data_IF_878563266459
#
_entry.id   IF_878563266459
#
_cell.length_a   1.000
_cell.length_b   1.000
_cell.length_c   1.000
_cell.angle_alpha   90.00
_cell.angle_beta   90.00
_cell.angle_gamma   90.00
#
_symmetry.space_group_name_H-M   'P 1'
#
loop_
_entity.id
_entity.type
_entity.pdbx_description
1 polymer ?
#
# COMPACT_ATOMS: atom_id res chain seq x y z
N UNK A 1 14.13 -1.43 -5.16
CA UNK A 1 15.09 -1.72 -4.81
C UNK A 1 15.96 -3.80 -4.52
N UNK A 2 15.26 -3.98 -3.90
CA UNK A 2 15.54 -5.97 -3.40
C UNK A 2 16.09 -6.30 -4.39
N UNK A 3 14.86 -6.48 -5.68
CA UNK A 3 14.69 -7.27 -7.00
C UNK A 3 16.20 -6.53 -8.21
N UNK A 4 16.14 -5.13 -7.71
CA UNK A 4 17.46 -4.66 -8.61
C UNK A 4 18.73 -5.15 -7.82
N UNK A 5 19.20 -5.50 -6.64
CA UNK A 5 20.10 -5.63 -6.23
C UNK A 5 21.11 -6.98 -6.49
N UNK A 6 19.51 -8.12 -6.67
CA UNK A 6 19.76 -10.03 -7.31
C UNK A 6 20.19 -9.85 -8.61
N UNK A 7 19.23 -8.92 -9.13
CA UNK A 7 20.14 -8.57 -10.61
C UNK A 7 21.28 -7.85 -10.84
N UNK A 8 21.55 -7.11 -10.47
CA UNK A 8 22.85 -6.15 -10.27
C UNK A 8 23.80 -7.44 -10.03
N UNK A 9 23.52 -8.73 -8.48
CA UNK A 9 24.75 -9.37 -8.32
C UNK A 9 24.91 -10.83 -8.77
N UNK A 10 23.64 -10.89 -10.17
CA UNK A 10 23.36 -11.83 -10.92
C UNK A 10 24.36 -10.93 -11.94
N UNK A 11 24.49 -10.03 -12.89
CA UNK A 11 24.95 -9.48 -14.14
C UNK A 11 27.11 -9.75 -13.25
N UNK A 12 26.95 -8.98 -12.32
CA UNK A 12 28.62 -8.79 -11.61
C UNK A 12 29.20 -10.38 -12.01
N UNK A 13 28.42 -11.00 -11.56
CA UNK A 13 28.87 -12.58 -11.63
C UNK A 13 28.38 -13.57 -12.87
N UNK A 14 27.71 -13.08 -13.58
CA UNK A 14 27.73 -14.09 -15.41
C UNK A 14 27.97 -13.04 -16.22
N UNK A 15 28.04 -14.01 -17.88
CA UNK A 15 27.95 -13.09 -19.15
C UNK A 15 26.61 -13.08 -19.26
N UNK A 16 25.73 -13.85 -18.68
CA UNK A 16 24.15 -13.96 -19.18
C UNK A 16 23.07 -13.89 -18.11
N UNK A 17 22.75 -13.57 -17.80
CA UNK A 17 21.00 -13.58 -17.08
C UNK A 17 19.96 -14.19 -17.78
N UNK A 18 19.73 -15.33 -16.96
CA UNK A 18 17.70 -15.98 -17.02
C UNK A 18 17.17 -15.33 -16.37
N UNK A 19 15.87 -14.69 -16.23
CA UNK A 19 14.82 -14.96 -15.50
C UNK A 19 13.90 -15.10 -15.67
N UNK A 20 13.26 -16.18 -14.40
CA UNK A 20 12.24 -16.42 -14.49
C UNK A 20 11.05 -15.78 -13.67
N UNK A 21 10.01 -15.07 -14.28
CA UNK A 21 9.17 -14.47 -14.07
C UNK A 21 8.26 -15.01 -13.50
N UNK A 22 7.27 -15.10 -12.29
CA UNK A 22 5.88 -15.59 -11.65
C UNK A 22 5.50 -15.21 -12.33
N UNK A 23 4.34 -16.16 -12.88
CA UNK A 23 3.04 -15.87 -13.89
C UNK A 23 2.43 -15.34 -12.54
N UNK A 24 1.21 -14.62 -13.36
CA UNK A 24 -0.17 -13.38 -12.47
C UNK A 24 -0.56 -14.34 -11.44
N UNK A 25 -0.83 -15.84 -11.63
CA UNK A 25 -1.73 -17.17 -10.95
C UNK A 25 -0.93 -17.46 -9.72
N UNK A 26 0.88 -17.86 -10.11
CA UNK A 26 1.43 -17.61 -8.75
C UNK A 26 1.53 -16.20 -8.56
N UNK A 27 1.73 -15.11 -8.69
CA UNK A 27 1.90 -14.07 -8.28
C UNK A 27 0.73 -13.91 -6.77
N UNK A 28 -0.41 -13.80 -7.65
CA UNK A 28 -1.72 -13.49 -6.55
C UNK A 28 -1.71 -14.59 -5.75
N UNK A 29 -1.35 -15.68 -5.42
CA UNK A 29 -0.83 -16.75 -4.51
C UNK A 29 -0.81 -15.69 -3.02
N UNK A 30 0.02 -15.17 -3.20
CA UNK A 30 1.21 -14.21 -2.31
C UNK A 30 0.21 -13.11 -2.03
N UNK A 31 -0.23 -12.75 -2.76
CA UNK A 31 -1.41 -11.26 -2.62
C UNK A 31 -2.05 -10.92 -3.53
N UNK A 32 -3.30 -10.59 -3.47
CA UNK A 32 -4.34 -10.15 -5.06
C UNK A 32 -3.66 -8.15 -5.38
N UNK A 33 -2.68 -7.78 -4.14
CA UNK A 33 -1.93 -6.46 -4.86
C UNK A 33 -0.61 -6.62 -5.63
N UNK A 34 -0.20 -7.50 -6.14
CA UNK A 34 0.68 -7.65 -6.68
C UNK A 34 0.56 -7.40 -8.40
N UNK A 35 1.35 -6.58 -8.78
CA UNK A 35 1.00 -6.08 -9.93
C UNK A 35 1.23 -7.21 -11.43
N UNK A 36 0.94 -6.71 -12.52
CA UNK A 36 0.38 -7.75 -13.32
C UNK A 36 1.65 -8.36 -14.29
N UNK A 37 1.75 -9.31 -14.71
CA UNK A 37 2.92 -10.12 -15.34
C UNK A 37 3.65 -8.87 -16.30
N UNK A 38 2.63 -8.08 -17.21
CA UNK A 38 3.55 -7.58 -17.93
C UNK A 38 3.96 -6.22 -17.19
N UNK A 39 3.58 -5.42 -16.44
CA UNK A 39 3.89 -4.35 -15.48
C UNK A 39 5.43 -4.77 -15.13
N UNK A 40 5.36 -5.99 -14.27
CA UNK A 40 6.91 -6.60 -14.22
C UNK A 40 7.92 -6.78 -14.70
N UNK A 41 7.75 -7.37 -16.15
CA UNK A 41 8.53 -7.64 -17.39
C UNK A 41 8.73 -6.37 -17.89
N UNK A 42 7.87 -4.87 -17.97
CA UNK A 42 8.49 -4.12 -18.61
C UNK A 42 9.41 -3.30 -17.57
N UNK A 43 9.31 -3.65 -16.20
CA UNK A 43 10.02 -2.91 -14.55
C UNK A 43 11.37 -3.41 -14.77
N UNK A 44 11.37 -4.83 -15.70
CA UNK A 44 12.73 -5.38 -15.73
C UNK A 44 13.61 -5.15 -17.04
N UNK A 45 12.57 -4.89 -17.73
CA UNK A 45 13.26 -4.39 -19.29
C UNK A 45 13.61 -3.06 -19.43
N UNK A 46 13.27 -2.24 -18.56
CA UNK A 46 13.90 -0.68 -18.33
C UNK A 46 14.65 -0.81 -17.65
N UNK A 47 14.91 -1.47 -16.48
CA UNK A 47 16.28 -1.79 -15.82
C UNK A 47 17.39 -2.51 -16.61
N UNK A 48 17.00 -3.43 -17.40
CA UNK A 48 18.42 -3.84 -18.18
C UNK A 48 18.46 -2.89 -19.13
N UNK A 49 17.75 -2.75 -19.48
CA UNK A 49 18.28 -1.37 -20.59
C UNK A 49 19.10 -0.43 -20.26
N UNK A 50 18.54 0.26 -19.03
CA UNK A 50 19.41 1.43 -18.09
C UNK A 50 20.85 0.50 -17.73
N UNK A 51 20.79 -0.69 -17.63
CA UNK A 51 22.11 -1.55 -16.96
C UNK A 51 22.95 -2.30 -18.15
N UNK A 52 22.70 -1.87 -19.17
CA UNK A 52 22.75 -2.99 -20.17
C UNK A 52 24.28 -3.65 -20.43
N UNK A 53 25.26 -3.67 -19.45
CA UNK A 53 26.50 -4.71 -19.64
C UNK A 53 26.65 -5.88 -19.30
N UNK A 54 25.23 -6.51 -19.58
CA UNK A 54 24.57 -8.20 -19.08
C UNK A 54 23.68 -8.27 -19.90
N UNK A 55 23.61 -9.21 -20.42
CA UNK A 55 22.35 -9.59 -21.55
C UNK A 55 21.26 -10.35 -20.30
N UNK A 56 20.22 -9.79 -20.58
CA UNK A 56 18.85 -10.04 -19.70
C UNK A 56 18.34 -10.88 -20.54
N UNK A 57 18.11 -12.21 -20.22
CA UNK A 57 16.31 -12.70 -21.15
C UNK A 57 15.51 -12.70 -19.87
N UNK A 58 13.99 -12.59 -20.19
CA UNK A 58 13.11 -13.03 -19.30
C UNK A 58 11.71 -14.22 -19.77
N UNK A 59 11.51 -14.74 -19.27
CA UNK A 59 10.73 -16.22 -19.43
C UNK A 59 9.70 -16.26 -17.96
N UNK A 60 9.13 -16.60 -18.44
CA UNK A 60 7.45 -16.53 -17.54
C UNK A 60 7.74 -17.56 -16.74
N UNK A 61 7.50 -18.26 -15.55
CA UNK A 61 7.37 -19.14 -14.73
C UNK A 61 6.39 -19.63 -13.85
N UNK A 62 6.19 -20.67 -13.96
CA UNK A 62 4.58 -21.76 -14.04
C UNK A 62 4.87 -22.76 -12.42
N UNK A 63 6.13 -22.21 -12.10
CA UNK A 63 6.30 -23.43 -10.80
C UNK A 63 7.22 -23.03 -10.07
N UNK A 64 7.39 -23.61 -8.96
CA UNK A 64 8.53 -23.34 -7.77
C UNK A 64 9.58 -23.58 -8.15
N UNK A 65 10.39 -24.37 -8.73
CA UNK A 65 11.66 -24.55 -9.72
C UNK A 65 12.02 -23.83 -10.91
N UNK A 66 11.08 -24.03 -11.67
CA UNK A 66 10.74 -23.31 -12.74
C UNK A 66 12.06 -24.91 -13.77
N UNK A 67 12.61 -23.85 -14.62
CA UNK A 67 13.76 -24.91 -15.50
C UNK A 67 14.87 -25.04 -15.02
N UNK A 68 15.43 -24.67 -13.39
CA UNK A 68 16.57 -24.55 -13.13
C UNK A 68 17.04 -26.61 -12.39
N UNK A 69 15.96 -27.30 -12.32
CA UNK A 69 16.69 -28.80 -12.09
C UNK A 69 17.06 -29.04 -13.47
N UNK A 70 16.73 -28.95 -14.90
CA UNK A 70 17.04 -29.56 -15.75
C UNK A 70 17.44 -28.43 -17.00
N UNK A 71 17.68 -27.59 -16.30
CA UNK A 71 18.58 -26.75 -17.49
C UNK A 71 20.28 -27.09 -17.97
N UNK A 72 20.17 -27.58 -19.16
CA UNK A 72 21.59 -28.05 -19.58
C UNK A 72 22.33 -26.98 -19.70
N UNK A 73 22.41 -25.53 -19.84
CA UNK A 73 23.56 -24.82 -19.69
C UNK A 73 24.15 -23.74 -18.66
N UNK A 74 22.90 -23.81 -17.65
CA UNK A 74 22.96 -22.86 -16.32
C UNK A 74 23.85 -23.61 -15.55
N UNK A 75 25.25 -22.50 -15.31
CA UNK A 75 26.39 -22.93 -14.47
C UNK A 75 25.72 -22.45 -13.11
N UNK A 76 24.99 -21.24 -12.62
CA UNK A 76 25.37 -20.99 -11.56
C UNK A 76 23.38 -20.51 -11.02
N UNK A 77 23.27 -20.31 -9.66
CA UNK A 77 21.92 -19.91 -9.98
C UNK A 77 22.31 -18.51 -8.14
N UNK A 78 21.05 -17.73 -8.37
CA UNK A 78 21.12 -16.84 -7.74
C UNK A 78 20.07 -16.66 -6.47
N UNK A 79 20.57 -16.74 -5.14
CA UNK A 79 19.36 -16.79 -3.94
C UNK A 79 19.98 -15.71 -3.15
N UNK A 80 19.00 -16.15 -2.27
CA UNK A 80 19.11 -15.17 -1.05
C UNK A 80 18.91 -16.35 -0.02
N UNK A 81 19.35 -15.68 1.45
CA UNK A 81 19.72 -16.48 2.82
C UNK A 81 18.51 -17.23 2.80
N UNK A 82 16.96 -16.71 2.19
CA UNK A 82 15.85 -17.33 2.74
C UNK A 82 15.57 -18.53 1.64
N UNK A 83 16.22 -18.24 0.10
CA UNK A 83 16.05 -19.11 -1.32
C UNK A 83 17.22 -20.10 -0.87
N UNK A 84 17.91 -20.19 -0.50
CA UNK A 84 19.39 -21.25 -0.55
C UNK A 84 19.11 -22.38 -0.48
N UNK A 85 18.32 -22.50 0.59
CA UNK A 85 17.68 -24.27 0.94
C UNK A 85 17.21 -24.88 -0.13
N UNK A 86 16.69 -23.92 -1.29
CA UNK A 86 15.67 -24.56 -2.32
C UNK A 86 16.66 -24.45 -3.55
N UNK A 87 17.69 -24.02 -3.25
CA UNK A 87 18.92 -24.14 -4.49
C UNK A 87 19.37 -25.21 -4.46
N UNK A 88 19.99 -25.71 -2.79
CA UNK A 88 20.58 -26.96 -2.65
C UNK A 88 19.43 -27.98 -2.77
N UNK A 89 18.22 -28.15 -2.93
CA UNK A 89 17.41 -29.60 -3.17
C UNK A 89 17.54 -29.10 -5.27
N UNK A 90 17.00 -28.39 -5.85
CA UNK A 90 17.63 -27.62 -7.20
C UNK A 90 18.54 -28.84 -7.50
N UNK A 91 20.01 -28.45 -6.74
CA UNK A 91 21.36 -29.10 -6.80
C UNK A 91 21.50 -30.68 -6.85
N UNK A 92 20.30 -31.01 -5.83
CA UNK A 92 20.47 -32.35 -5.27
C UNK A 92 19.24 -33.29 -6.65
N UNK A 93 18.27 -32.67 -7.02
CA UNK A 93 17.67 -32.87 -8.22
C UNK A 93 18.43 -33.37 -9.54
N UNK A 94 19.43 -32.09 -10.02
CA UNK A 94 20.34 -31.95 -10.66
C UNK A 94 21.33 -33.61 -10.89
N UNK A 95 21.96 -33.65 -9.56
CA UNK A 95 23.04 -34.26 -9.65
C UNK A 95 22.25 -35.70 -9.88
N UNK A 96 21.04 -36.04 -8.92
CA UNK A 96 20.11 -37.12 -9.70
C UNK A 96 19.81 -37.34 -10.87
N UNK A 97 19.53 -36.40 -11.82
CA UNK A 97 19.96 -36.42 -13.49
C UNK A 97 20.93 -36.34 -14.25
N UNK A 98 22.38 -36.93 -13.40
CA UNK A 98 23.47 -36.92 -13.97
C UNK A 98 23.37 -35.20 -14.45
N UNK A 99 23.38 -34.06 -14.15
CA UNK A 99 24.03 -32.98 -14.74
C UNK A 99 25.09 -32.08 -13.44
N UNK A 100 25.58 -31.28 -13.69
CA UNK A 100 26.09 -30.76 -13.11
C UNK A 100 25.17 -29.44 -11.74
N UNK A 101 25.99 -29.50 -10.78
CA UNK A 101 25.69 -28.55 -9.75
C UNK A 101 25.54 -27.22 -10.10
N UNK A 102 24.52 -26.39 -10.05
CA UNK A 102 24.54 -25.05 -10.25
C UNK A 102 25.56 -23.96 -8.98
N UNK A 103 26.40 -23.61 -9.38
CA UNK A 103 27.01 -22.46 -8.29
C UNK A 103 26.07 -21.78 -8.06
N UNK A 104 25.72 -21.34 -6.38
CA UNK A 104 25.09 -20.73 -5.48
C UNK A 104 25.56 -19.39 -5.57
N UNK A 105 25.06 -18.39 -6.12
CA UNK A 105 25.63 -16.88 -5.72
C UNK A 105 24.28 -16.42 -4.71
N UNK A 106 24.88 -16.29 -3.69
CA UNK A 106 23.95 -15.65 -2.38
C UNK A 106 24.09 -14.20 -2.19
N UNK A 107 23.73 -13.69 -2.25
CA UNK A 107 23.18 -12.14 -2.44
C UNK A 107 22.13 -11.48 -1.11
N UNK A 108 23.15 -10.85 -0.27
CA UNK A 108 22.71 -10.33 1.13
C UNK A 108 21.00 -9.53 0.66
N UNK A 109 20.74 -9.45 1.77
CA UNK A 109 19.16 -8.65 1.86
C UNK A 109 19.48 -7.41 1.35
N UNK A 110 19.00 -6.44 0.87
CA UNK A 110 19.02 -5.12 1.26
C UNK A 110 18.08 -4.29 2.38
N UNK A 111 19.23 -4.36 3.24
CA UNK A 111 18.29 -3.63 4.68
C UNK A 111 17.41 -2.02 4.53
N UNK A 112 16.70 -1.72 5.19
CA UNK A 112 16.33 -0.22 5.23
C UNK A 112 17.40 0.44 6.59
N UNK A 113 17.07 1.74 6.25
CA UNK A 113 17.67 2.69 7.79
C UNK A 113 17.62 2.18 8.70
N UNK A 114 16.37 1.34 9.09
CA UNK A 114 15.57 0.46 10.39
C UNK A 114 16.39 -0.47 11.18
N UNK A 115 17.06 -0.84 9.87
CA UNK A 115 17.62 -2.67 10.32
C UNK A 115 16.86 -3.71 9.56
N UNK A 116 15.62 -3.35 8.83
CA UNK A 116 14.52 -4.30 8.15
C UNK A 116 14.98 -4.43 7.16
N UNK A 117 14.35 -5.47 6.63
CA UNK A 117 14.92 -6.13 5.30
C UNK A 117 13.69 -5.48 4.54
N UNK A 118 14.23 -5.11 2.97
CA UNK A 118 13.50 -4.39 1.92
C UNK A 118 12.58 -5.52 1.24
N UNK A 119 11.39 -5.41 1.40
CA UNK A 119 11.07 -7.08 1.07
C UNK A 119 9.50 -6.30 0.18
N UNK A 120 9.23 -7.31 -0.56
CA UNK A 120 7.70 -6.86 -1.64
C UNK A 120 6.90 -6.78 -0.34
N UNK A 121 6.45 -7.97 0.28
CA UNK A 121 5.49 -7.81 1.56
C UNK A 121 5.52 -6.57 2.61
N UNK A 122 6.66 -6.17 2.88
CA UNK A 122 6.62 -4.66 3.83
C UNK A 122 6.12 -3.36 2.78
N UNK A 123 6.41 -3.41 1.71
CA UNK A 123 6.23 -2.42 0.36
C UNK A 123 4.83 -2.63 0.74
N UNK A 124 3.86 -3.92 -0.05
CA UNK A 124 2.28 -3.85 0.07
C UNK A 124 1.94 -3.66 1.51
N UNK A 125 2.26 -3.95 2.51
CA UNK A 125 2.01 -3.48 3.85
C UNK A 125 1.89 -2.06 3.94
N UNK A 126 2.28 -1.21 2.86
CA UNK A 126 2.80 0.01 3.17
C UNK A 126 3.62 0.87 4.39
N UNK A 127 4.45 -0.04 4.70
CA UNK A 127 5.55 0.30 5.58
C UNK A 127 6.64 1.18 4.93
N UNK A 128 7.37 0.58 3.62
CA UNK A 128 8.55 1.37 3.60
C UNK A 128 8.00 1.57 1.41
N UNK A 129 8.40 2.83 1.16
CA UNK A 129 8.55 2.39 -0.44
C UNK A 129 9.44 1.40 -0.99
N UNK A 130 9.43 1.33 -2.42
CA UNK A 130 9.93 0.74 -3.27
C UNK A 130 11.49 0.96 -3.10
N UNK A 131 11.72 1.71 -2.47
CA UNK A 131 13.33 2.11 -2.10
C UNK A 131 14.03 1.60 -0.63
N UNK A 132 13.34 0.98 0.04
CA UNK A 132 12.97 0.84 1.51
C UNK A 132 13.13 2.02 2.85
N UNK A 133 12.95 3.40 1.62
CA UNK A 133 12.16 4.76 2.77
C UNK A 133 11.00 4.11 3.47
N UNK A 134 10.97 4.77 4.80
CA UNK A 134 9.64 5.13 5.20
C UNK A 134 8.53 5.85 4.56
N UNK A 135 7.46 5.72 5.28
CA UNK A 135 6.50 7.02 3.95
C UNK A 135 6.56 8.29 4.83
N UNK A 136 6.46 8.15 6.02
CA UNK A 136 6.63 9.24 6.81
C UNK A 136 8.08 8.85 7.45
N UNK A 137 9.17 10.38 7.81
CA UNK A 137 9.64 10.99 8.35
C UNK A 137 9.88 10.80 9.91
N UNK A 138 10.98 10.04 10.32
CA UNK A 138 11.15 10.00 11.79
C UNK A 138 10.56 11.41 12.48
N UNK A 139 10.77 12.21 12.28
CA UNK A 139 10.96 14.07 12.78
C UNK A 139 9.32 13.97 12.33
N UNK A 140 8.70 13.77 11.35
CA UNK A 140 7.28 14.00 11.24
C UNK A 140 6.21 13.15 12.25
N UNK A 141 6.91 11.58 12.60
CA UNK A 141 6.10 10.84 13.22
C UNK A 141 5.99 11.31 14.70
N UNK A 142 6.50 12.15 15.23
CA UNK A 142 6.92 13.08 16.32
C UNK A 142 6.54 13.72 16.58
N UNK A 143 6.22 14.62 15.72
CA UNK A 143 5.95 15.96 15.72
C UNK A 143 4.24 16.16 14.70
N UNK A 144 3.56 17.49 15.62
CA UNK A 144 2.75 17.56 15.39
C UNK A 144 2.69 18.59 13.66
N UNK A 145 1.65 18.15 12.78
CA UNK A 145 2.52 18.45 11.67
C UNK A 145 0.95 19.64 11.36
N UNK A 146 1.24 20.88 10.75
CA UNK A 146 0.04 22.10 10.47
C UNK A 146 0.73 22.49 8.86
N UNK A 147 -0.87 22.40 8.69
CA UNK A 147 -0.99 22.81 6.58
C UNK A 147 -0.69 24.15 6.61
N UNK A 148 0.56 23.98 5.99
CA UNK A 148 0.52 25.60 4.70
C UNK A 148 -0.68 26.31 4.09
N UNK A 149 -0.89 27.62 4.14
CA UNK A 149 -1.93 27.89 3.78
C UNK A 149 -1.63 27.92 2.07
N UNK A 150 -0.91 27.57 1.47
CA UNK A 150 -0.77 27.17 -0.23
C UNK A 150 -1.28 26.11 -0.60
N UNK A 151 -1.50 25.42 0.57
CA UNK A 151 -2.55 23.79 0.18
C UNK A 151 -4.01 23.80 -0.03
N UNK A 152 -4.43 25.28 0.64
CA UNK A 152 -5.76 25.01 1.04
C UNK A 152 -6.38 24.96 -0.79
N UNK A 153 -6.01 25.34 -2.01
CA UNK A 153 -6.57 24.91 -3.01
C UNK A 153 -6.08 23.56 -3.38
N UNK A 154 -5.44 23.07 -2.96
CA UNK A 154 -4.79 22.28 -3.63
C UNK A 154 -5.44 20.84 -2.63
N UNK A 155 -5.70 21.42 -2.25
CA UNK A 155 -6.63 19.97 -1.15
C UNK A 155 -8.03 19.83 -1.13
N UNK A 156 -8.35 21.14 -1.94
CA UNK A 156 -9.95 20.93 -2.37
C UNK A 156 -10.15 20.41 -3.89
N UNK A 157 -9.04 20.05 -4.46
CA UNK A 157 -8.95 18.84 -5.39
C UNK A 157 -8.99 17.36 -4.94
N UNK A 158 -10.45 16.64 -5.36
CA UNK A 158 -10.79 15.52 -4.91
C UNK A 158 -9.19 14.93 -5.07
N UNK A 159 -8.78 13.79 -4.25
CA UNK A 159 -7.22 12.70 -4.50
C UNK A 159 -8.00 11.87 -5.24
N UNK A 160 -8.94 11.35 -5.29
CA UNK A 160 -9.36 10.00 -5.85
C UNK A 160 -10.41 10.45 -7.32
N UNK A 161 -11.55 9.40 -7.40
CA UNK A 161 -12.38 9.33 -8.22
C UNK A 161 -14.00 10.06 -7.23
N UNK A 162 -14.17 11.08 -7.64
CA UNK A 162 -15.72 11.54 -7.53
C UNK A 162 -16.71 11.41 -8.13
N UNK A 163 -17.75 10.04 -6.91
CA UNK A 163 -18.91 9.75 -7.79
C UNK A 163 -19.77 11.17 -7.12
N UNK A 164 -20.51 11.45 -8.12
CA UNK A 164 -21.75 12.55 -7.94
C UNK A 164 -23.07 12.17 -7.43
N UNK A 165 -23.74 12.81 -6.81
CA UNK A 165 -24.91 13.33 -5.90
C UNK A 165 -25.41 14.28 -5.54
N UNK A 166 -26.80 14.02 -4.87
CA UNK A 166 -27.75 15.56 -4.57
C UNK A 166 -26.95 15.11 -2.92
N UNK A 167 -26.74 16.44 -2.25
CA UNK A 167 -26.32 16.59 -0.60
C UNK A 167 -27.68 16.28 0.51
N UNK A 168 -28.93 16.19 -0.07
CA UNK A 168 -29.98 16.19 -0.02
C UNK A 168 -30.40 14.10 -0.08
N UNK A 169 -29.53 13.32 -0.83
CA UNK A 169 -29.50 11.87 -0.86
C UNK A 169 -28.36 11.39 -1.15
N UNK A 170 -27.12 11.39 -0.29
CA UNK A 170 -25.87 11.18 -0.08
C UNK A 170 -25.83 9.67 -0.63
N UNK A 171 -26.69 8.56 -0.61
CA UNK A 171 -27.06 7.36 -0.94
C UNK A 171 -26.84 7.15 -2.55
N UNK A 172 -27.18 7.77 -3.18
CA UNK A 172 -26.93 8.10 -4.48
C UNK A 172 -25.47 7.95 -4.85
N UNK A 173 -24.91 9.06 -4.40
CA UNK A 173 -23.27 8.72 -4.93
C UNK A 173 -22.30 7.46 -3.93
N UNK A 174 -22.97 7.38 -2.86
CA UNK A 174 -22.06 6.57 -2.24
C UNK A 174 -22.85 4.61 -2.74
N UNK A 175 -23.88 4.57 -3.50
CA UNK A 175 -24.27 3.37 -4.22
C UNK A 175 -23.48 3.14 -5.31
N UNK A 176 -23.20 3.98 -6.17
CA UNK A 176 -22.47 4.48 -7.48
C UNK A 176 -20.89 4.05 -6.99
N UNK A 177 -20.51 4.36 -5.62
CA UNK A 177 -19.32 4.15 -5.65
C UNK A 177 -18.83 2.86 -4.80
N UNK A 178 -20.12 2.12 -4.23
CA UNK A 178 -19.86 0.94 -4.19
C UNK A 178 -19.73 -0.16 -5.19
N UNK A 179 -20.42 -0.19 -6.31
CA UNK A 179 -20.99 -0.92 -7.31
C UNK A 179 -18.94 -0.67 -8.33
N UNK A 180 -18.72 0.82 -7.79
CA UNK A 180 -16.86 0.47 -8.44
C UNK A 180 -16.27 0.14 -7.53
N UNK A 181 -16.23 -0.53 -6.34
CA UNK A 181 -15.26 -0.71 -5.66
C UNK A 181 -14.37 -2.06 -6.46
N UNK A 182 -13.10 -1.98 -6.52
CA UNK A 182 -11.80 -2.73 -6.95
C UNK A 182 -12.55 -4.40 -6.46
N UNK A 183 -12.61 -5.54 -7.13
CA UNK A 183 -12.42 -6.85 -6.64
C UNK A 183 -10.79 -7.91 -6.92
N UNK A 184 -10.66 -8.26 -6.07
CA UNK A 184 -10.65 -7.75 -4.77
C UNK A 184 -10.45 -6.74 -4.02
N UNK A 185 -11.43 -5.98 -3.20
CA UNK A 185 -11.06 -5.25 -2.54
C UNK A 185 -10.40 -5.06 -1.31
N UNK A 186 -9.40 -4.21 -0.78
CA UNK A 186 -8.95 -4.14 0.71
C UNK A 186 -9.82 -3.44 1.73
N UNK A 187 -9.41 -3.57 3.08
CA UNK A 187 -9.81 -2.85 3.94
C UNK A 187 -10.58 -0.93 3.45
N UNK A 188 -11.88 -0.73 3.74
CA UNK A 188 -12.97 0.61 3.50
C UNK A 188 -12.49 1.30 4.87
N UNK A 189 -12.06 1.84 4.61
CA UNK A 189 -11.51 3.61 5.60
C UNK A 189 -12.84 4.19 5.48
N UNK A 190 -13.74 4.75 5.82
CA UNK A 190 -14.91 5.61 5.63
C UNK A 190 -14.37 7.14 6.56
N UNK A 191 -14.11 8.49 5.65
CA UNK A 191 -13.77 9.51 6.55
C UNK A 191 -14.78 10.59 6.59
N UNK A 192 -15.54 11.23 7.91
CA UNK A 192 -16.39 11.95 8.00
C UNK A 192 -17.98 11.36 8.28
N UNK A 193 -18.45 12.31 9.53
CA UNK A 193 -19.48 11.51 10.01
C UNK A 193 -21.06 11.10 8.83
N UNK A 194 -21.13 12.22 7.54
CA UNK A 194 -21.81 11.63 6.44
C UNK A 194 -21.48 11.01 5.96
N UNK A 195 -20.61 10.11 5.75
CA UNK A 195 -19.99 9.64 4.99
C UNK A 195 -20.08 8.26 5.43
N UNK A 196 -19.75 7.90 6.54
CA UNK A 196 -19.99 6.89 7.76
C UNK A 196 -21.43 6.64 7.67
N UNK A 197 -22.04 7.74 8.20
CA UNK A 197 -23.69 7.73 8.63
C UNK A 197 -24.54 7.06 7.37
N UNK A 198 -23.77 7.44 6.19
CA UNK A 198 -24.80 6.88 5.09
C UNK A 198 -24.51 5.42 4.35
N UNK A 199 -23.18 4.95 5.01
CA UNK A 199 -22.49 3.26 4.78
C UNK A 199 -23.56 2.56 5.59
N UNK A 200 -23.92 3.25 6.71
CA UNK A 200 -24.05 2.40 7.82
C UNK A 200 -26.22 2.69 7.65
N UNK A 201 -26.68 3.34 7.16
CA UNK A 201 -28.15 3.55 6.77
C UNK A 201 -28.07 2.80 5.84
N UNK A 202 -27.56 2.25 4.51
CA UNK A 202 -27.27 0.98 3.27
C UNK A 202 -27.03 0.05 4.02
N UNK A 203 -26.95 -0.56 5.28
CA UNK A 203 -26.50 -1.94 5.91
C UNK A 203 -24.47 -2.18 5.66
N UNK A 204 -23.61 -1.66 5.36
CA UNK A 204 -22.81 -1.74 5.26
C UNK A 204 -21.59 -0.94 6.41
N UNK A 205 -21.27 -1.72 7.19
CA UNK A 205 -19.89 -1.18 8.33
C UNK A 205 -18.95 -0.89 7.83
N UNK A 206 -18.09 0.08 7.30
CA UNK A 206 -16.95 -0.42 7.17
C UNK A 206 -15.72 -0.68 7.93
N UNK A 207 -14.65 -1.14 7.37
CA UNK A 207 -13.65 -1.73 8.99
C UNK A 207 -13.24 -0.78 9.69
N UNK A 208 -13.01 0.84 8.91
CA UNK A 208 -12.72 1.47 9.90
C UNK A 208 -13.37 3.00 9.54
N UNK A 209 -14.02 3.70 10.77
CA UNK A 209 -14.95 4.71 10.65
C UNK A 209 -13.96 5.93 11.45
N UNK A 210 -13.42 7.33 10.73
CA UNK A 210 -13.38 8.38 11.26
C UNK A 210 -13.88 9.58 11.07
N UNK A 211 -14.71 9.59 12.54
CA UNK A 211 -15.63 11.07 12.86
C UNK A 211 -14.96 12.01 13.71
N UNK A 212 -15.85 13.21 13.69
CA UNK A 212 -15.18 14.28 14.67
C UNK A 212 -16.98 14.85 15.66
N UNK A 213 -18.42 14.07 14.83
CA UNK A 213 -19.37 14.89 15.45
C UNK A 213 -19.68 16.09 14.98
N UNK A 214 -19.37 16.46 14.34
CA UNK A 214 -19.62 17.52 13.48
C UNK A 214 -19.97 17.33 11.66
N UNK A 215 -20.73 18.36 11.31
CA UNK A 215 -21.29 18.83 10.08
C UNK A 215 -21.22 20.15 9.55
N UNK A 216 -20.21 20.80 8.69
CA UNK A 216 -19.94 21.61 8.19
C UNK A 216 -19.50 22.47 9.55
N UNK A 217 -19.37 21.92 10.08
CA UNK A 217 -18.63 23.03 11.64
C UNK A 217 -19.18 23.07 12.61
N UNK A 218 -20.51 22.13 12.16
CA UNK A 218 -22.08 22.55 13.71
C UNK A 218 -22.09 20.74 14.20
N UNK A 219 -22.43 20.93 15.65
CA UNK A 219 -22.41 20.08 15.82
C UNK A 219 -23.93 19.26 15.46
N UNK A 220 -23.78 17.85 15.37
CA UNK A 220 -24.79 17.29 14.73
C UNK A 220 -25.88 16.88 15.61
N UNK A 221 -26.66 17.36 14.99
CA UNK A 221 -28.48 16.93 15.54
C UNK A 221 -28.31 15.43 16.36
N UNK A 222 -28.90 14.93 17.13
CA UNK A 222 -28.36 13.33 18.00
C UNK A 222 -29.48 12.44 16.77
N UNK A 223 -30.72 12.70 15.77
CA UNK A 223 -30.75 12.08 14.71
C UNK A 223 -29.77 11.81 13.72
N UNK A 224 -28.70 12.20 13.60
CA UNK A 224 -28.01 12.62 12.66
C UNK A 224 -26.21 12.62 13.14
N UNK A 225 -26.24 11.99 14.11
CA UNK A 225 -25.06 11.16 14.62
C UNK A 225 -25.14 9.84 14.58
N UNK A 226 -23.33 9.28 13.66
CA UNK A 226 -23.06 7.86 13.54
C UNK A 226 -23.23 7.16 15.00
N UNK A 227 -24.21 5.57 14.65
CA UNK A 227 -24.27 5.20 15.80
C UNK A 227 -22.96 3.82 15.69
N UNK A 228 -22.15 4.81 17.24
CA UNK A 228 -20.96 4.37 16.78
C UNK A 228 -20.88 2.34 17.75
N UNK A 229 -21.94 1.96 17.99
CA UNK A 229 -21.80 0.78 18.98
C UNK A 229 -21.84 -0.55 17.96
N UNK A 230 -22.06 -0.05 16.86
CA UNK A 230 -22.14 -1.01 15.71
C UNK A 230 -20.45 -1.47 14.93
N UNK A 231 -19.76 -0.70 15.82
CA UNK A 231 -18.62 -1.42 15.79
C UNK A 231 -17.67 -1.97 17.02
N UNK A 232 -17.04 -3.02 16.60
CA UNK A 232 -16.15 -3.71 17.33
C UNK A 232 -15.34 -2.88 18.94
N UNK A 233 -14.94 -2.11 18.24
CA UNK A 233 -14.12 -1.03 18.84
C UNK A 233 -13.85 0.22 18.63
N UNK A 234 -13.95 1.12 19.80
CA UNK A 234 -13.79 2.45 19.66
C UNK A 234 -12.45 3.35 20.09
N UNK A 235 -11.99 3.91 19.34
CA UNK A 235 -10.37 4.63 19.76
C UNK A 235 -10.88 6.51 19.49
N UNK A 236 -9.84 7.26 20.09
CA UNK A 236 -9.70 8.68 20.58
C UNK A 236 -8.77 9.27 19.97
N UNK A 237 -9.02 10.16 19.38
CA UNK A 237 -7.90 11.18 18.86
C UNK A 237 -7.91 12.37 18.78
N UNK A 238 -7.09 13.18 19.37
CA UNK A 238 -7.16 14.75 19.29
C UNK A 238 -6.20 15.14 18.15
N UNK A 239 -7.17 16.09 17.56
CA UNK A 239 -6.67 16.30 16.10
C UNK A 239 -7.06 17.68 15.53
N UNK A 240 -6.63 18.87 16.59
CA UNK A 240 -7.33 20.63 15.88
C UNK A 240 -7.42 20.93 14.36
N UNK A 241 -8.04 21.33 14.45
CA UNK A 241 -8.38 22.35 12.86
C UNK A 241 -6.83 22.43 12.03
N UNK A 242 -6.54 22.03 10.93
CA UNK A 242 -5.94 22.54 10.11
C UNK A 242 -4.38 21.85 10.45
N UNK A 243 -4.21 20.82 11.52
CA UNK A 243 -2.81 20.16 11.51
C UNK A 243 -2.99 18.57 11.78
N UNK A 244 -1.92 18.08 11.55
CA UNK A 244 -1.64 16.28 11.60
C UNK A 244 -1.02 16.23 12.83
N UNK A 245 -1.89 15.31 13.91
CA UNK A 245 -1.66 14.94 15.06
C UNK A 245 -0.94 13.53 15.28
N UNK A 246 0.46 13.18 16.14
CA UNK A 246 0.76 11.89 16.13
C UNK A 246 -0.29 10.85 16.88
N UNK A 247 -1.12 11.94 17.89
CA UNK A 247 -2.41 11.38 17.91
C UNK A 247 -3.46 10.46 17.42
N UNK A 248 -3.50 11.52 16.09
CA UNK A 248 -4.43 10.57 14.80
C UNK A 248 -4.11 9.94 13.89
N UNK A 249 -2.79 9.91 14.10
CA UNK A 249 -1.70 8.53 13.26
C UNK A 249 -1.52 7.29 14.03
N UNK A 250 -1.62 7.78 15.54
CA UNK A 250 -1.52 6.61 16.10
C UNK A 250 -2.78 5.81 16.08
N UNK A 251 -3.93 6.51 16.16
CA UNK A 251 -5.33 5.91 16.10
C UNK A 251 -5.07 5.21 14.76
N UNK A 252 -5.11 6.37 13.75
CA UNK A 252 -5.38 5.14 12.69
C UNK A 252 -4.51 4.31 12.31
N UNK A 253 -2.83 3.82 13.09
CA UNK A 253 -2.26 2.67 13.04
C UNK A 253 -3.22 1.44 13.46
N UNK A 254 -3.31 1.73 14.51
CA UNK A 254 -4.06 1.06 15.71
C UNK A 254 -4.92 0.60 14.97
N UNK A 255 -6.23 1.04 14.52
CA UNK A 255 -6.82 0.69 13.54
C UNK A 255 -7.26 -0.09 11.97
N UNK A 256 -5.61 0.18 11.38
CA UNK A 256 -5.47 -0.80 10.70
C UNK A 256 -4.84 -2.20 10.84
N UNK A 257 -4.57 -2.09 12.27
CA UNK A 257 -3.86 -3.14 11.98
C UNK A 257 -5.31 -4.30 13.37
N UNK A 258 -6.01 -3.39 13.36
CA UNK A 258 -7.40 -4.51 14.31
C UNK A 258 -8.13 -5.68 13.12
N UNK A 259 -7.53 -6.52 13.78
CA UNK A 259 -8.58 -7.71 13.18
C UNK A 259 -9.81 -7.76 13.52
N UNK A 260 -10.97 -6.75 13.58
CA UNK A 260 -12.45 -6.51 14.00
C UNK A 260 -12.89 -5.01 13.70
N UNK A 261 -13.63 -4.30 13.39
CA UNK A 261 -13.96 -2.75 13.17
C UNK A 261 -13.68 -2.19 13.92
N UNK A 262 -13.55 -0.81 13.62
CA UNK A 262 -12.93 0.17 14.51
C UNK A 262 -13.75 1.24 14.15
N UNK A 263 -14.12 2.40 14.48
CA UNK A 263 -14.46 3.77 15.11
C UNK A 263 -13.29 4.76 15.83
N UNK A 264 -12.99 5.51 15.12
CA UNK A 264 -11.97 6.76 15.33
C UNK A 264 -13.07 8.17 15.90
N UNK A 265 -12.72 8.36 16.86
CA UNK A 265 -14.03 9.37 17.76
C UNK A 265 -12.98 10.49 17.65
N UNK A 266 -12.51 12.06 16.81
CA UNK A 266 -11.74 12.75 16.77
C UNK A 266 -12.10 14.31 17.92
N UNK A 267 -11.49 14.34 18.64
CA UNK A 267 -11.46 15.38 19.18
C UNK A 267 -10.88 16.78 18.49
N UNK A 268 -11.82 17.22 17.49
CA UNK A 268 -11.18 17.95 16.53
C UNK A 268 -11.57 17.99 15.12
N UNK A 269 -10.76 18.17 13.86
CA UNK A 269 -11.30 17.88 12.39
C UNK A 269 -10.33 16.80 12.14
N UNK A 270 -11.19 15.82 11.40
CA UNK A 270 -11.19 14.44 10.45
C UNK A 270 -10.32 15.07 8.89
N UNK A 271 -10.74 16.08 8.22
CA UNK A 271 -10.55 16.26 6.78
C UNK A 271 -9.46 15.83 6.48
N UNK A 272 -8.33 16.01 7.14
CA UNK A 272 -6.51 15.49 6.52
C UNK A 272 -6.56 14.09 6.98
N UNK A 273 -7.31 13.67 7.89
CA UNK A 273 -6.97 11.97 8.00
C UNK A 273 -6.37 10.96 6.65
N UNK A 274 -7.08 11.85 5.38
CA UNK A 274 -7.10 10.72 4.15
C UNK A 274 -5.75 11.07 3.57
N UNK A 275 -4.63 11.68 4.01
CA UNK A 275 -3.21 11.90 4.18
C UNK A 275 -2.18 11.14 4.38
N UNK A 276 -3.29 10.90 5.92
CA UNK A 276 -2.12 9.89 7.14
C UNK A 276 -2.54 8.29 6.65
N UNK A 277 -3.72 8.24 6.49
CA UNK A 277 -4.67 6.72 5.92
C UNK A 277 -3.64 6.41 4.83
N UNK A 278 -3.45 6.92 3.78
CA UNK A 278 -2.72 6.32 2.69
C UNK A 278 -1.31 5.94 2.99
N UNK A 279 -0.61 6.88 3.51
CA UNK A 279 0.92 6.94 4.13
C UNK A 279 1.11 5.41 5.12
N UNK A 280 0.22 5.40 5.92
CA UNK A 280 0.65 4.10 6.79
C UNK A 280 -0.34 3.08 6.64
N UNK A 281 -1.73 3.11 5.79
CA UNK A 281 -2.77 1.61 5.07
C UNK A 281 -1.78 0.97 4.00
N UNK A 282 -2.03 -0.59 4.30
CA UNK A 282 -1.47 -1.53 3.00
C UNK A 282 -1.98 -1.04 1.68
N UNK A 283 -1.35 -1.56 0.32
CA UNK A 283 -1.36 -1.10 -0.65
C UNK A 283 -2.73 -2.24 -1.22
N UNK A 284 -4.12 -0.98 -1.68
CA UNK A 284 -5.41 -1.76 -2.17
C UNK A 284 -6.26 -1.25 -0.85
N UNK A 285 -6.11 -0.93 -0.16
CA UNK A 285 -7.02 0.05 1.20
C UNK A 285 -8.00 1.07 0.52
N UNK A 286 -9.44 1.05 0.33
CA UNK A 286 -10.13 1.72 0.16
C UNK A 286 -9.83 2.94 1.10
N UNK A 287 -10.27 4.17 0.60
CA UNK A 287 -10.31 5.60 1.53
C UNK A 287 -11.31 5.96 0.60
N UNK A 288 -12.37 5.90 1.91
CA UNK A 288 -14.31 6.69 1.10
C UNK A 288 -13.96 8.19 1.97
N UNK A 289 -14.06 9.41 1.45
CA UNK A 289 -14.60 10.42 2.33
C UNK A 289 -15.51 11.46 1.46
N UNK A 290 -16.08 12.51 2.18
CA UNK A 290 -17.47 13.60 1.33
C UNK A 290 -16.52 14.73 0.76
N UNK A 291 -17.18 14.73 -0.82
CA UNK A 291 -17.00 16.25 -0.88
C UNK A 291 -17.77 17.15 -0.82
N UNK A 292 -18.18 18.25 0.08
CA UNK A 292 -19.67 19.19 0.13
C UNK A 292 -19.86 19.17 -0.85
N UNK A 293 -21.44 19.16 -1.20
CA UNK A 293 -21.94 19.73 -2.46
C UNK A 293 -21.81 19.02 -3.36
N UNK A 294 -21.19 17.86 -3.39
CA UNK A 294 -20.55 16.95 -4.87
C UNK A 294 -21.10 15.78 -4.66
N UNK A 295 -20.59 14.86 -3.61
CA UNK A 295 -21.06 13.69 -3.46
C UNK A 295 -19.50 12.71 -2.57
N UNK A 296 -19.41 11.89 -3.08
CA UNK A 296 -18.07 10.60 -2.29
C UNK A 296 -17.20 10.61 -3.28
N UNK A 297 -15.59 10.83 -2.85
CA UNK A 297 -14.21 10.59 -3.28
C UNK A 297 -14.00 9.58 -2.88
N UNK A 298 -13.79 8.29 -3.55
CA UNK A 298 -13.15 7.22 -4.00
C UNK A 298 -11.54 6.85 -3.95
N UNK A 299 -10.46 6.63 -3.28
CA UNK A 299 -8.89 6.50 -3.58
C UNK A 299 -8.86 5.25 -3.16
N UNK A 300 -8.47 4.35 -3.72
CA UNK A 300 -7.72 3.00 -4.12
C UNK A 300 -5.60 3.44 -3.19
N UNK A 301 -5.44 3.11 -2.34
CA UNK A 301 -4.39 3.31 -2.18
C UNK A 301 -2.95 2.40 -2.53
N UNK A 302 -2.80 3.07 -3.30
CA UNK A 302 -1.73 2.47 -4.37
C UNK A 302 -0.27 3.36 -3.84
N UNK A 303 1.28 3.57 -4.90
CA UNK A 303 2.07 3.28 -4.50
C UNK A 303 2.07 5.28 -4.96
N UNK A 304 1.26 5.51 -6.12
CA UNK A 304 0.94 7.05 -6.81
C UNK A 304 -0.09 7.49 -5.42
N UNK A 305 -0.74 7.14 -4.94
CA UNK A 305 -1.68 7.72 -3.93
C UNK A 305 -0.59 7.84 -2.46
N UNK A 306 0.50 7.19 -2.14
CA UNK A 306 1.02 7.20 -1.15
C UNK A 306 2.40 7.98 -1.34
N UNK A 307 2.87 8.57 -2.58
CA UNK A 307 3.83 9.20 -3.15
C UNK A 307 2.83 10.72 -3.45
N UNK A 308 1.93 11.05 -3.53
CA UNK A 308 0.87 12.05 -3.42
C UNK A 308 1.14 12.78 -2.40
N UNK A 309 0.72 11.42 -1.43
CA UNK A 309 0.49 11.80 0.40
C UNK A 309 1.36 12.57 1.12
N UNK A 310 2.90 12.19 0.66
CA UNK A 310 3.77 11.92 0.78
C UNK A 310 4.56 13.38 0.57
N UNK A 311 4.29 13.73 -0.50
CA UNK A 311 4.52 15.24 -1.11
C UNK A 311 3.65 16.28 -0.38
N UNK A 312 2.74 16.09 -0.59
CA UNK A 312 1.95 16.83 -0.03
C UNK A 312 1.72 16.55 2.03
N UNK A 313 2.73 15.62 2.72
CA UNK A 313 2.71 16.30 4.08
C UNK A 313 4.16 17.18 4.04
N UNK A 314 5.03 16.75 2.92
CA UNK A 314 6.40 17.36 2.50
C UNK A 314 6.26 19.02 2.92
N UNK A 315 5.43 19.25 2.50
CA UNK A 315 4.64 20.79 2.67
C UNK A 315 3.93 21.36 3.73
N UNK A 316 3.76 20.49 4.76
CA UNK A 316 3.42 20.85 6.34
C UNK A 316 4.69 21.40 7.03
N UNK A 317 4.28 22.60 7.69
CA UNK A 317 5.43 23.05 8.65
C UNK A 317 4.93 22.21 10.29
N UNK A 318 6.44 21.86 10.56
CA UNK A 318 6.87 20.76 11.59
C UNK A 318 6.26 22.02 12.85
N UNK A 319 5.68 21.70 13.79
CA UNK A 319 5.31 22.33 14.80
C UNK A 319 6.15 22.19 16.51
#
# INVERSE_FOLDING_TARGET
AGHKLLLEGACRNSVRVEVHLTNDNMASIKSPYVQSFDTRLESILAWADENGDCPVTIHELDDEMGPAPTHPSADAIVATVETRAMCEIINEMRINDELEPLHIIEIPHLMDGAGGIVSSTRIRNGIIDQDGNPWISGEQLESTLKMAKSLDNELKIPMGELFMGPEDDPEIAMLATLDALPNPRGTIVAVGDVTVKTLLDIGLTPEIAIIDGLTKREKLAQKDCVNTTVFAHTLTAINPPGVLTPSLRVAIENAIYADESVVIEVDGEEDLAPILIHLVAPLGTVVLYGQPGLGVVMRVTDVAAKERCRDLLSMFEIM
#
